data_IF_950502168762
#
_entry.id   IF_950502168762
#
_cell.length_a   1.000
_cell.length_b   1.000
_cell.length_c   1.000
_cell.angle_alpha   90.00
_cell.angle_beta   90.00
_cell.angle_gamma   90.00
#
_symmetry.space_group_name_H-M   'P 1'
#
loop_
_entity.id
_entity.type
_entity.pdbx_description
1 polymer ?
#
# COMPACT_ATOMS: atom_id res chain seq x y z
N UNK A 1 22.26 -54.54 18.63
CA UNK A 1 23.26 -53.54 18.65
C UNK A 1 25.06 -54.33 18.73
N UNK A 2 25.89 -54.20 17.66
CA UNK A 2 27.40 -54.42 17.68
C UNK A 2 28.11 -52.90 17.41
N UNK A 3 29.12 -53.52 17.92
CA UNK A 3 30.09 -52.14 18.37
C UNK A 3 31.46 -53.14 18.01
N UNK A 4 32.22 -52.44 17.15
CA UNK A 4 33.37 -52.46 16.81
C UNK A 4 34.41 -51.56 16.88
N UNK A 5 35.26 -51.46 17.51
CA UNK A 5 36.35 -50.24 18.01
C UNK A 5 37.06 -50.14 19.15
N UNK A 6 37.41 -49.16 19.94
CA UNK A 6 38.73 -49.31 21.15
C UNK A 6 37.53 -48.94 22.07
N UNK A 7 38.13 -49.42 23.35
CA UNK A 7 37.25 -49.47 24.37
C UNK A 7 38.29 -49.42 25.41
N UNK A 8 37.50 -48.63 26.53
CA UNK A 8 38.12 -48.73 28.22
C UNK A 8 37.13 -48.79 29.25
N UNK A 9 37.62 -50.03 30.07
CA UNK A 9 36.33 -50.27 31.39
C UNK A 9 35.82 -50.97 30.68
N UNK A 10 35.09 -51.44 29.26
CA UNK A 10 34.45 -52.63 29.16
C UNK A 10 33.09 -51.27 28.15
N UNK A 11 33.70 -50.08 27.99
CA UNK A 11 32.64 -49.32 27.62
C UNK A 11 33.48 -48.77 26.12
N UNK A 12 32.75 -48.50 25.23
CA UNK A 12 33.27 -47.98 24.10
C UNK A 12 33.82 -46.39 24.59
N UNK A 13 35.42 -46.16 23.77
CA UNK A 13 35.90 -45.08 24.48
C UNK A 13 37.03 -44.79 23.25
N UNK A 14 37.06 -43.30 22.45
CA UNK A 14 37.86 -43.81 21.43
C UNK A 14 36.94 -44.11 19.91
N UNK A 15 38.34 -44.47 18.89
CA UNK A 15 37.30 -44.69 17.63
C UNK A 15 36.61 -45.95 17.69
N UNK A 16 35.50 -45.86 16.94
CA UNK A 16 34.61 -47.14 17.34
C UNK A 16 33.35 -46.72 15.75
N UNK A 17 32.67 -48.11 15.58
CA UNK A 17 31.18 -48.51 14.81
C UNK A 17 30.40 -48.76 15.53
N UNK A 18 28.91 -48.40 15.36
CA UNK A 18 27.88 -49.11 16.04
C UNK A 18 27.18 -49.45 14.89
N UNK A 19 26.47 -50.77 14.69
CA UNK A 19 25.25 -51.00 14.06
C UNK A 19 24.37 -51.25 14.93
N UNK A 20 22.84 -50.37 14.85
CA UNK A 20 21.78 -50.59 15.65
C UNK A 20 20.60 -51.66 15.15
N UNK A 21 19.95 -52.17 15.85
CA UNK A 21 18.88 -53.19 15.50
C UNK A 21 18.00 -52.63 14.27
N UNK A 22 17.87 -51.27 14.44
CA UNK A 22 16.95 -50.55 13.31
C UNK A 22 17.73 -50.35 11.66
N UNK A 23 18.64 -50.85 12.00
CA UNK A 23 19.51 -50.50 10.48
C UNK A 23 20.54 -49.47 10.54
N UNK A 24 20.76 -48.72 11.86
CA UNK A 24 21.41 -47.15 11.52
C UNK A 24 22.40 -47.41 12.07
N UNK A 25 23.51 -47.10 11.71
CA UNK A 25 25.02 -46.84 11.69
C UNK A 25 26.23 -45.71 12.54
N UNK A 26 26.41 -45.90 13.43
CA UNK A 26 27.62 -44.60 13.50
C UNK A 26 28.94 -45.38 13.85
N UNK A 27 29.93 -44.11 12.96
CA UNK A 27 30.98 -44.44 12.53
C UNK A 27 31.52 -43.00 13.41
N UNK A 28 32.48 -42.83 14.13
CA UNK A 28 32.78 -41.89 15.20
C UNK A 28 34.06 -42.39 16.54
N UNK A 29 34.13 -41.10 17.11
CA UNK A 29 35.07 -41.47 18.68
C UNK A 29 33.23 -41.50 19.94
N UNK A 30 34.06 -41.75 20.85
CA UNK A 30 33.23 -41.70 22.17
C UNK A 30 33.95 -41.70 23.13
N UNK A 31 33.01 -41.60 24.21
CA UNK A 31 33.95 -41.35 25.35
C UNK A 31 33.31 -42.45 26.56
N UNK A 32 33.50 -42.63 27.06
CA UNK A 32 32.72 -43.57 28.02
C UNK A 32 31.24 -44.28 27.74
N UNK A 33 31.21 -44.67 26.72
CA UNK A 33 30.41 -45.59 25.91
C UNK A 33 29.39 -44.49 25.42
N UNK A 34 29.64 -43.13 25.69
CA UNK A 34 28.78 -42.10 24.56
C UNK A 34 29.24 -41.51 22.84
N UNK A 35 28.57 -41.46 22.46
CA UNK A 35 29.25 -40.54 20.93
C UNK A 35 29.51 -39.25 21.74
N UNK A 36 30.58 -39.03 20.75
CA UNK A 36 31.17 -37.72 21.43
C UNK A 36 32.65 -37.30 21.04
N UNK A 37 32.85 -36.13 20.49
CA UNK A 37 33.37 -35.71 19.06
C UNK A 37 33.01 -35.81 18.29
N UNK A 38 33.51 -36.17 16.92
CA UNK A 38 33.48 -36.25 15.76
C UNK A 38 32.75 -37.44 15.06
N UNK A 39 31.92 -37.76 14.65
CA UNK A 39 31.00 -38.88 14.31
C UNK A 39 30.31 -38.78 12.65
N UNK A 40 30.31 -39.73 12.09
CA UNK A 40 29.18 -39.88 11.01
C UNK A 40 27.68 -41.06 11.69
N UNK A 41 26.75 -40.62 11.26
CA UNK A 41 25.45 -40.95 11.53
C UNK A 41 24.29 -41.29 10.51
N UNK A 42 24.33 -42.38 9.95
CA UNK A 42 24.00 -42.92 8.87
C UNK A 42 22.52 -43.61 9.21
N UNK A 43 21.30 -42.98 9.38
CA UNK A 43 19.76 -43.52 9.45
C UNK A 43 19.66 -44.85 8.05
N UNK A 44 18.31 -45.58 8.73
CA UNK A 44 18.75 -46.71 7.91
C UNK A 44 17.23 -46.17 6.68
N UNK A 45 17.12 -44.55 6.85
CA UNK A 45 16.30 -43.91 5.96
C UNK A 45 16.82 -43.47 4.79
N UNK A 46 17.98 -43.66 4.70
CA UNK A 46 19.28 -42.45 4.00
C UNK A 46 19.76 -41.26 4.55
N UNK A 47 18.99 -41.07 5.77
CA UNK A 47 19.69 -39.96 6.42
C UNK A 47 20.75 -39.57 6.71
N UNK A 48 21.74 -39.07 6.68
CA UNK A 48 23.41 -38.95 7.39
C UNK A 48 23.46 -37.11 7.93
N UNK A 49 23.89 -37.37 9.34
CA UNK A 49 24.29 -36.20 9.87
C UNK A 49 26.22 -36.65 10.32
N UNK A 50 26.87 -35.55 9.79
CA UNK A 50 28.08 -35.42 10.25
C UNK A 50 28.84 -34.32 10.85
N UNK A 51 29.41 -34.87 12.13
CA UNK A 51 29.64 -34.03 12.88
C UNK A 51 29.89 -33.79 14.12
N UNK A 52 29.50 -33.04 15.10
CA UNK A 52 30.20 -32.79 16.28
C UNK A 52 28.80 -33.56 17.37
N UNK A 53 29.34 -34.28 18.36
CA UNK A 53 28.54 -35.05 19.01
C UNK A 53 28.99 -34.88 20.58
N UNK A 54 27.95 -34.66 21.56
CA UNK A 54 27.99 -34.60 23.12
C UNK A 54 26.91 -35.27 23.76
N UNK A 55 27.76 -35.70 24.60
CA UNK A 55 26.99 -36.87 24.90
C UNK A 55 25.84 -37.76 24.76
N UNK A 56 25.94 -38.42 23.38
CA UNK A 56 25.32 -38.97 22.70
C UNK A 56 23.75 -38.15 21.67
N UNK A 57 24.41 -36.81 21.81
CA UNK A 57 23.82 -35.64 21.42
C UNK A 57 24.12 -34.97 19.99
N UNK A 58 23.51 -34.63 19.01
CA UNK A 58 24.51 -33.56 17.80
C UNK A 58 24.24 -32.35 18.63
N UNK A 59 25.74 -32.17 18.49
CA UNK A 59 26.00 -30.99 19.00
C UNK A 59 26.98 -30.14 18.81
N UNK A 60 27.27 -29.22 18.68
CA UNK A 60 28.55 -28.06 17.76
C UNK A 60 28.06 -27.89 16.69
N UNK A 61 29.29 -28.10 15.78
CA UNK A 61 29.17 -27.71 13.83
C UNK A 61 28.64 -29.23 13.77
N UNK A 62 28.08 -29.37 13.10
CA UNK A 62 28.20 -30.67 12.45
C UNK A 62 26.90 -30.22 10.97
N UNK A 63 26.67 -30.68 9.61
CA UNK A 63 26.35 -31.41 8.80
C UNK A 63 25.19 -32.50 8.70
N UNK A 64 23.59 -32.29 7.86
CA UNK A 64 22.61 -33.11 7.98
C UNK A 64 22.00 -33.11 6.42
N UNK A 65 22.24 -34.67 6.13
CA UNK A 65 21.65 -34.49 4.58
C UNK A 65 20.10 -35.36 4.90
N UNK A 66 18.97 -34.59 4.63
CA UNK A 66 17.64 -35.31 4.79
C UNK A 66 17.42 -35.70 3.59
N UNK A 67 16.52 -36.65 3.65
CA UNK A 67 15.67 -37.72 2.93
C UNK A 67 15.13 -37.41 1.60
N UNK A 68 14.44 -35.61 1.62
CA UNK A 68 14.15 -34.91 0.80
C UNK A 68 15.29 -34.19 -0.22
N UNK A 69 16.57 -34.27 0.08
CA UNK A 69 17.94 -33.69 -1.00
C UNK A 69 18.20 -31.80 0.12
N UNK A 70 17.59 -31.71 1.07
CA UNK A 70 17.86 -30.96 1.69
C UNK A 70 18.90 -30.98 2.74
N UNK A 71 19.85 -29.61 2.88
CA UNK A 71 21.00 -30.20 3.89
C UNK A 71 21.70 -28.96 4.60
N UNK A 72 21.64 -29.47 5.62
CA UNK A 72 21.74 -27.79 6.68
C UNK A 72 23.35 -28.31 7.34
N UNK A 73 24.01 -27.46 6.82
CA UNK A 73 25.42 -26.82 7.88
C UNK A 73 25.49 -25.95 8.70
N UNK A 74 25.76 -26.22 9.80
CA UNK A 74 25.91 -25.04 10.84
C UNK A 74 25.95 -25.68 12.25
N UNK A 75 25.52 -24.90 13.62
CA UNK A 75 25.55 -25.63 14.50
C UNK A 75 24.11 -26.22 15.14
N UNK A 76 24.28 -27.23 16.10
CA UNK A 76 23.58 -27.90 17.05
C UNK A 76 23.66 -27.91 18.54
N UNK A 77 22.68 -27.88 18.93
CA UNK A 77 22.29 -28.19 20.48
C UNK A 77 20.74 -28.91 20.84
N UNK A 78 21.86 -30.05 21.62
CA UNK A 78 20.84 -31.57 21.94
C UNK A 78 19.55 -31.88 20.82
N UNK A 79 20.39 -32.49 19.32
CA UNK A 79 19.68 -33.02 18.80
C UNK A 79 18.84 -31.27 17.26
N UNK A 80 19.05 -30.20 17.96
CA UNK A 80 18.29 -29.53 17.56
C UNK A 80 18.84 -28.60 16.54
N UNK A 81 19.12 -28.10 15.09
CA UNK A 81 19.15 -26.94 14.99
C UNK A 81 19.50 -25.61 15.72
N UNK A 82 20.52 -24.89 16.42
CA UNK A 82 20.47 -23.98 16.82
C UNK A 82 21.52 -23.33 16.44
N UNK A 83 21.50 -21.94 16.70
CA UNK A 83 22.79 -20.78 16.81
C UNK A 83 22.95 -20.37 14.97
N UNK A 84 23.90 -20.17 14.44
CA UNK A 84 24.07 -19.87 12.75
C UNK A 84 24.00 -21.03 12.09
N UNK A 85 23.10 -21.27 11.18
CA UNK A 85 23.31 -22.08 10.30
C UNK A 85 23.02 -21.71 8.76
N UNK A 86 23.41 -22.69 7.77
CA UNK A 86 22.44 -22.56 6.60
C UNK A 86 21.63 -24.05 5.85
N UNK A 87 20.52 -24.04 5.49
CA UNK A 87 19.82 -24.39 4.79
C UNK A 87 19.84 -24.74 3.44
N UNK A 88 20.44 -25.73 3.06
CA UNK A 88 20.26 -25.74 1.25
C UNK A 88 18.90 -26.74 0.97
N UNK A 89 18.31 -25.83 0.45
CA UNK A 89 16.52 -26.37 0.08
C UNK A 89 17.23 -26.90 -1.34
N UNK A 90 16.41 -28.06 -1.54
CA UNK A 90 16.16 -28.88 -2.90
C UNK A 90 16.27 -28.36 -4.12
N UNK A 91 15.12 -27.21 -3.75
CA UNK A 91 14.59 -26.05 -5.46
C UNK A 91 15.73 -25.68 -5.38
N UNK A 92 16.65 -25.45 -4.33
CA UNK A 92 17.23 -24.48 -5.02
C UNK A 92 18.21 -23.08 -3.90
N UNK A 93 16.85 -22.93 -2.94
CA UNK A 93 16.53 -21.85 -2.20
C UNK A 93 17.35 -22.44 -1.22
N UNK A 94 17.81 -21.04 -0.18
CA UNK A 94 18.83 -21.17 0.77
C UNK A 94 18.69 -20.57 2.18
N UNK A 95 18.53 -20.69 3.24
CA UNK A 95 18.37 -19.59 4.30
C UNK A 95 20.14 -20.22 5.18
N UNK A 96 20.32 -18.40 5.22
CA UNK A 96 21.55 -18.64 6.20
C UNK A 96 21.35 -17.51 7.20
N UNK A 97 21.30 -17.51 8.60
CA UNK A 97 20.86 -17.61 9.63
C UNK A 97 20.57 -17.84 10.85
N UNK A 98 19.94 -17.41 11.80
CA UNK A 98 20.00 -18.32 12.97
C UNK A 98 18.50 -18.85 13.22
N UNK A 99 18.77 -19.50 13.93
CA UNK A 99 18.24 -21.06 14.05
C UNK A 99 17.75 -21.32 15.42
N UNK A 100 16.48 -22.07 16.14
CA UNK A 100 16.15 -22.29 17.19
C UNK A 100 15.18 -23.47 17.19
N UNK A 101 15.60 -24.38 17.70
CA UNK A 101 14.67 -25.99 17.95
C UNK A 101 14.61 -25.93 16.51
N UNK A 102 15.17 -26.37 15.55
CA UNK A 102 14.82 -26.72 14.09
C UNK A 102 14.14 -25.51 13.22
N UNK A 103 14.11 -24.60 14.00
CA UNK A 103 13.27 -22.95 13.15
C UNK A 103 13.84 -22.10 13.28
N UNK A 104 13.57 -21.17 11.95
CA UNK A 104 14.18 -19.78 11.35
C UNK A 104 13.72 -19.19 12.76
N UNK A 105 14.89 -18.18 13.32
CA UNK A 105 14.77 -17.54 14.37
C UNK A 105 15.78 -16.24 14.33
N UNK A 106 15.26 -15.17 15.00
CA UNK A 106 16.51 -14.23 14.83
C UNK A 106 16.73 -13.61 13.88
N UNK A 107 17.75 -13.32 13.24
CA UNK A 107 18.16 -12.22 12.16
C UNK A 107 18.90 -13.69 10.94
N UNK A 108 17.95 -13.50 9.35
CA UNK A 108 18.37 -14.57 8.69
C UNK A 108 18.03 -13.97 7.37
N UNK A 109 18.41 -14.58 6.04
CA UNK A 109 18.52 -14.45 5.18
C UNK A 109 18.06 -15.74 4.04
N UNK A 110 16.95 -15.41 3.57
CA UNK A 110 16.27 -16.68 2.99
C UNK A 110 16.68 -15.87 1.19
N UNK A 111 16.94 -16.83 0.62
CA UNK A 111 17.63 -16.67 -0.99
C UNK A 111 16.72 -17.65 -1.69
N UNK A 112 15.50 -16.83 -2.12
CA UNK A 112 15.11 -17.78 -4.11
C UNK A 112 16.06 -18.24 -4.74
N UNK A 113 15.81 -19.46 -5.50
CA UNK A 113 16.55 -20.12 -6.79
C UNK A 113 16.33 -19.03 -7.55
N UNK A 114 15.21 -17.75 -8.06
CA UNK A 114 15.49 -17.16 -8.68
C UNK A 114 16.03 -15.89 -8.70
N UNK A 115 16.67 -15.61 -7.57
CA UNK A 115 17.85 -14.21 -6.99
C UNK A 115 16.86 -13.72 -6.06
N UNK A 116 15.58 -13.60 -5.80
CA UNK A 116 14.93 -13.05 -4.34
C UNK A 116 15.53 -13.49 -3.96
N UNK A 117 15.44 -12.18 -2.25
CA UNK A 117 15.74 -12.54 -1.25
C UNK A 117 15.07 -11.53 -0.25
N UNK A 118 14.90 -12.32 0.71
CA UNK A 118 14.12 -11.56 2.11
C UNK A 118 15.53 -11.82 3.03
N UNK A 119 15.48 -10.71 3.91
CA UNK A 119 16.85 -10.87 4.99
C UNK A 119 16.02 -9.19 6.05
N UNK A 120 16.12 -10.24 7.03
CA UNK A 120 15.46 -9.73 8.12
C UNK A 120 15.30 -10.53 8.99
N UNK A 121 14.10 -10.01 10.31
CA UNK A 121 13.79 -10.74 11.27
C UNK A 121 12.91 -12.19 11.20
N UNK A 122 13.22 -13.15 11.83
CA UNK A 122 12.31 -14.38 11.35
C UNK A 122 11.92 -14.89 13.02
N UNK A 123 10.91 -15.57 13.26
CA UNK A 123 10.27 -15.81 14.42
C UNK A 123 9.28 -17.36 13.89
N UNK A 124 9.29 -18.61 14.32
CA UNK A 124 8.65 -20.00 14.65
C UNK A 124 8.53 -20.38 12.65
N UNK A 125 10.00 -19.70 12.20
CA UNK A 125 9.83 -20.36 10.31
C UNK A 125 9.11 -18.98 9.85
N UNK A 126 8.30 -18.10 10.48
CA UNK A 126 8.03 -17.08 9.46
C UNK A 126 8.66 -15.67 9.44
N UNK A 127 8.49 -14.93 8.63
CA UNK A 127 8.83 -13.47 8.79
C UNK A 127 8.27 -12.86 9.54
N UNK A 128 9.19 -12.15 10.37
CA UNK A 128 8.26 -11.63 11.75
C UNK A 128 9.04 -10.59 12.38
N UNK A 129 8.68 -8.68 12.41
CA UNK A 129 9.19 -7.95 12.69
C UNK A 129 10.28 -7.25 11.92
N UNK A 130 11.24 -6.72 11.62
CA UNK A 130 11.91 -5.89 10.44
C UNK A 130 12.07 -6.60 9.67
N UNK A 131 12.30 -6.67 8.28
CA UNK A 131 12.83 -6.82 7.22
C UNK A 131 13.04 -6.31 5.68
N UNK A 132 13.75 -6.84 5.06
CA UNK A 132 13.66 -6.38 3.81
C UNK A 132 13.33 -7.21 2.50
N UNK A 133 12.25 -7.35 1.83
CA UNK A 133 12.33 -8.21 0.71
C UNK A 133 12.56 -7.43 -0.89
N UNK A 134 13.24 -8.26 -1.38
CA UNK A 134 13.73 -8.21 -2.24
C UNK A 134 13.06 -8.44 -3.71
N UNK A 135 12.11 -8.52 -4.60
CA UNK A 135 11.43 -9.96 -5.62
C UNK A 135 12.16 -9.98 -6.60
N UNK A 136 13.59 -9.25 -7.11
CA UNK A 136 14.28 -9.42 -8.21
C UNK A 136 13.56 -8.75 -9.36
N UNK A 137 12.89 -8.14 -9.39
CA UNK A 137 11.70 -8.17 -10.40
C UNK A 137 12.13 -6.24 -10.28
N UNK A 138 12.36 -5.70 -9.71
CA UNK A 138 12.65 -4.44 -9.64
C UNK A 138 11.74 -3.39 -7.83
N UNK A 139 10.87 -4.53 -7.56
CA UNK A 139 9.91 -4.49 -6.38
C UNK A 139 10.40 -4.40 -5.37
N UNK A 140 10.47 -3.84 -4.36
CA UNK A 140 11.30 -3.73 -2.99
C UNK A 140 10.62 -3.60 -1.88
N UNK A 141 10.24 -4.11 -0.67
CA UNK A 141 9.79 -3.65 0.70
C UNK A 141 10.88 -3.58 1.83
N UNK A 142 11.05 -2.84 2.33
CA UNK A 142 11.61 -2.22 3.75
C UNK A 142 10.96 -2.26 5.02
N UNK A 143 10.50 -2.88 5.96
CA UNK A 143 9.76 -2.58 7.05
C UNK A 143 8.98 -3.57 7.93
N UNK A 144 7.73 -3.37 8.14
CA UNK A 144 7.60 -4.91 9.42
C UNK A 144 6.61 -5.77 8.58
N UNK A 145 7.08 -7.08 9.29
CA UNK A 145 6.40 -8.54 8.98
C UNK A 145 5.54 -8.97 9.93
N UNK A 146 4.55 -9.55 10.16
CA UNK A 146 4.04 -10.68 10.88
C UNK A 146 3.24 -11.87 9.73
N UNK A 147 3.71 -13.03 10.44
CA UNK A 147 3.30 -14.42 10.11
C UNK A 147 3.68 -14.15 8.65
N UNK A 148 4.30 -13.70 7.91
CA UNK A 148 5.30 -14.06 6.39
C UNK A 148 4.19 -12.92 5.88
N UNK A 149 3.44 -11.84 6.53
CA UNK A 149 2.97 -10.70 5.56
C UNK A 149 3.35 -9.38 6.25
N UNK A 150 3.35 -8.57 4.89
CA UNK A 150 3.49 -7.21 5.77
C UNK A 150 3.21 -6.60 6.48
N UNK A 151 2.87 -6.17 7.42
CA UNK A 151 1.72 -5.44 8.64
C UNK A 151 2.99 -4.87 9.68
N UNK A 152 2.09 -3.62 9.70
CA UNK A 152 2.72 -2.56 10.62
C UNK A 152 3.57 -1.50 9.40
N UNK A 153 4.27 -0.76 9.88
CA UNK A 153 4.88 0.35 8.74
C UNK A 153 5.91 -0.10 7.73
N UNK A 154 5.96 0.37 6.50
CA UNK A 154 6.16 -0.49 6.02
C UNK A 154 6.83 0.62 4.23
N UNK A 155 7.73 0.61 3.27
CA UNK A 155 7.50 1.08 2.31
C UNK A 155 8.17 0.00 0.96
N UNK A 156 7.29 0.31 0.20
CA UNK A 156 7.26 -0.65 -0.90
C UNK A 156 7.34 0.59 -2.08
N UNK A 157 8.35 -0.20 -2.69
CA UNK A 157 8.74 0.53 -3.60
C UNK A 157 8.31 -0.78 -5.40
N UNK A 158 7.92 0.00 -6.01
CA UNK A 158 7.23 -0.90 -7.46
C UNK A 158 8.10 -0.77 -8.06
N UNK A 159 7.97 -1.79 -9.17
CA UNK A 159 9.36 -2.17 -10.68
C UNK A 159 9.00 -0.58 -11.16
N UNK A 160 7.93 -0.43 -11.64
CA UNK A 160 7.42 0.90 -12.72
C UNK A 160 7.63 2.06 -11.38
N UNK A 161 8.58 2.52 -10.66
CA UNK A 161 9.03 3.73 -10.00
C UNK A 161 8.08 4.36 -9.04
N UNK A 162 6.58 3.73 -8.56
CA UNK A 162 5.48 4.13 -7.76
C UNK A 162 6.55 3.43 -6.45
N UNK A 163 5.69 4.50 -4.97
CA UNK A 163 6.35 4.38 -3.94
C UNK A 163 5.26 4.72 -3.10
N UNK A 164 4.78 3.22 -2.47
CA UNK A 164 4.30 3.51 -1.23
C UNK A 164 4.91 3.39 0.11
N UNK A 165 4.78 4.14 0.98
CA UNK A 165 4.85 4.18 2.52
C UNK A 165 4.18 4.69 3.77
N UNK A 166 3.32 3.85 4.33
CA UNK A 166 2.41 3.74 5.35
C UNK A 166 2.27 2.60 5.93
N UNK A 167 1.25 2.42 6.55
CA UNK A 167 0.87 1.01 7.10
C UNK A 167 0.15 0.23 6.37
N UNK A 168 0.14 -1.41 6.97
CA UNK A 168 -0.05 -2.34 6.25
C UNK A 168 -0.65 -3.31 7.32
N UNK A 169 -1.53 -4.11 6.61
CA UNK A 169 -2.13 -5.33 7.21
C UNK A 169 -2.69 -5.89 6.66
N UNK A 170 -1.74 -7.79 7.17
CA UNK A 170 -1.74 -8.94 5.97
C UNK A 170 -1.85 -8.77 4.33
N UNK A 171 -0.50 -8.23 4.28
CA UNK A 171 -0.40 -7.78 3.20
C UNK A 171 -0.88 -6.90 2.23
N UNK A 172 -1.40 -6.28 2.92
CA UNK A 172 -2.37 -5.24 2.08
C UNK A 172 -2.19 -4.06 2.95
N UNK A 173 -2.30 -2.56 1.90
CA UNK A 173 -2.00 -0.93 2.17
C UNK A 173 -3.11 -0.72 3.25
N UNK A 174 -3.35 -0.46 4.83
CA UNK A 174 -4.24 -0.23 5.39
C UNK A 174 -3.98 0.68 6.52
N UNK A 175 -4.83 1.81 6.96
CA UNK A 175 -4.30 3.16 7.55
C UNK A 175 -4.10 4.31 6.87
N UNK A 176 -2.63 4.67 7.91
CA UNK A 176 -2.28 6.24 7.09
C UNK A 176 -1.05 5.66 6.31
N UNK A 177 -1.42 6.29 4.54
CA UNK A 177 -0.14 6.33 4.01
C UNK A 177 0.10 7.16 2.87
N UNK A 178 1.28 7.34 2.22
CA UNK A 178 1.40 8.11 1.38
C UNK A 178 2.14 7.35 0.43
N UNK A 179 1.50 7.61 -0.94
CA UNK A 179 1.52 7.05 -2.23
C UNK A 179 2.21 7.87 -2.99
N UNK A 180 3.39 7.70 -4.01
CA UNK A 180 3.96 8.87 -4.61
C UNK A 180 4.18 7.85 -6.04
N UNK A 181 3.53 8.27 -7.06
CA UNK A 181 3.65 8.13 -8.44
C UNK A 181 4.55 7.98 -9.09
N UNK A 182 4.96 7.33 -9.99
CA UNK A 182 6.36 7.98 -10.90
C UNK A 182 6.16 8.87 -11.62
N UNK A 183 4.75 9.40 -12.08
CA UNK A 183 4.57 10.76 -12.79
C UNK A 183 4.76 11.73 -12.09
N UNK A 184 4.98 11.83 -10.64
CA UNK A 184 4.96 12.84 -9.86
C UNK A 184 3.96 13.20 -8.76
N UNK A 185 3.16 12.61 -9.00
CA UNK A 185 1.49 12.56 -8.11
C UNK A 185 1.73 11.88 -6.94
N UNK A 186 1.29 12.27 -5.62
CA UNK A 186 1.65 12.21 -4.35
C UNK A 186 -0.21 12.33 -4.17
N UNK A 187 -0.44 11.31 -3.15
CA UNK A 187 -1.48 10.86 -2.24
C UNK A 187 -1.32 10.69 -0.53
N UNK A 188 -1.63 11.40 -0.10
CA UNK A 188 -1.38 11.22 1.48
C UNK A 188 -2.62 11.21 2.26
N UNK A 189 -2.81 9.99 3.05
CA UNK A 189 -4.11 10.10 3.39
C UNK A 189 -4.40 8.46 3.85
N UNK A 190 -5.97 8.06 4.25
CA UNK A 190 -6.19 6.91 4.86
C UNK A 190 -6.56 5.82 3.25
N UNK A 191 -6.37 4.60 3.76
CA UNK A 191 -6.67 3.50 3.04
C UNK A 191 -7.12 2.48 3.69
N UNK A 192 -7.80 1.98 3.16
CA UNK A 192 -8.96 0.42 3.61
C UNK A 192 -8.78 -0.60 2.24
N UNK A 193 -8.15 -1.72 3.08
CA UNK A 193 -8.27 -3.04 1.92
C UNK A 193 -7.77 -2.46 0.52
N UNK A 194 -6.47 -1.88 0.88
CA UNK A 194 -5.71 -1.72 -0.20
C UNK A 194 -6.50 -0.07 -1.62
N UNK A 195 -7.25 0.76 -0.84
CA UNK A 195 -7.94 1.51 -1.73
C UNK A 195 -8.19 2.66 -0.73
N UNK A 196 -7.82 3.62 -1.69
CA UNK A 196 -8.02 5.08 -0.84
C UNK A 196 -9.39 5.40 -0.84
N UNK A 197 -9.36 5.19 0.70
CA UNK A 197 -10.97 5.27 1.26
C UNK A 197 -10.83 6.07 2.87
N UNK A 198 -11.84 7.16 2.76
CA UNK A 198 -11.76 8.22 3.95
C UNK A 198 -11.13 9.67 3.54
N UNK A 199 -10.09 10.48 4.40
CA UNK A 199 -10.16 11.64 4.24
C UNK A 199 -8.80 11.62 3.50
N UNK A 200 -8.51 12.32 2.65
CA UNK A 200 -6.84 12.67 2.05
C UNK A 200 -6.51 13.78 0.99
N UNK A 201 -5.48 13.73 1.08
CA UNK A 201 -4.83 15.00 0.05
C UNK A 201 -4.39 14.45 -0.64
N UNK A 202 -3.99 15.00 -1.87
CA UNK A 202 -3.79 14.44 -3.69
C UNK A 202 -3.39 15.65 -4.37
N UNK A 203 -2.07 15.35 -4.27
CA UNK A 203 -1.36 16.57 -4.99
C UNK A 203 -0.96 16.30 -6.37
N UNK A 204 -1.49 16.67 -7.59
CA UNK A 204 -1.33 16.28 -8.93
C UNK A 204 0.12 16.84 -9.24
N UNK A 205 1.01 16.41 -10.56
CA UNK A 205 2.35 16.53 -10.73
C UNK A 205 2.31 17.96 -11.45
N UNK A 206 0.93 18.50 -12.09
CA UNK A 206 0.77 19.34 -12.75
C UNK A 206 0.63 21.05 -12.15
N UNK A 207 0.42 20.37 -10.22
CA UNK A 207 0.01 21.45 -9.32
C UNK A 207 -1.28 21.55 -8.92
N UNK A 208 -2.18 21.13 -9.12
CA UNK A 208 -3.77 20.28 -8.83
C UNK A 208 -3.74 20.13 -7.69
N UNK A 209 -4.33 20.18 -6.46
CA UNK A 209 -4.79 19.59 -5.26
C UNK A 209 -5.78 18.92 -4.73
N UNK A 210 -6.54 18.06 -4.17
CA UNK A 210 -8.02 17.96 -3.78
C UNK A 210 -7.50 17.46 -2.63
N UNK A 211 -8.28 17.51 -1.32
CA UNK A 211 -8.45 17.75 -0.10
C UNK A 211 -9.83 17.19 0.27
N UNK A 212 -10.05 16.11 0.57
CA UNK A 212 -11.27 15.60 1.49
C UNK A 212 -11.25 14.10 1.05
N UNK A 213 -12.41 13.69 1.43
CA UNK A 213 -13.12 12.46 1.06
C UNK A 213 -12.82 12.08 -0.17
N UNK A 214 -12.23 10.28 0.15
CA UNK A 214 -12.43 9.19 -1.21
C UNK A 214 -13.47 8.26 -0.72
N UNK A 215 -13.27 7.97 -1.70
CA UNK A 215 -14.28 6.03 -1.57
C UNK A 215 -13.74 5.43 -2.33
N UNK A 216 -13.39 4.12 -2.56
CA UNK A 216 -12.76 2.89 -2.72
C UNK A 216 -11.83 3.53 -4.44
N UNK A 217 -10.94 4.89 -3.92
CA UNK A 217 -9.45 5.45 -4.69
C UNK A 217 -10.43 6.45 -5.96
N UNK A 218 -11.40 6.77 -5.40
CA UNK A 218 -12.40 7.90 -6.24
C UNK A 218 -12.47 9.04 -5.42
N UNK A 219 -12.63 10.89 -5.41
CA UNK A 219 -12.89 11.52 -4.83
C UNK A 219 -14.61 11.27 -4.91
N UNK A 220 -14.78 11.25 -3.09
CA UNK A 220 -16.55 10.85 -3.23
C UNK A 220 -16.54 11.71 -2.12
N UNK A 221 -17.96 12.10 -1.80
CA UNK A 221 -18.41 13.03 -0.27
C UNK A 221 -17.71 14.69 -0.88
N UNK A 222 -17.73 14.79 0.60
CA UNK A 222 -16.74 16.54 0.61
C UNK A 222 -15.53 16.57 0.37
N UNK A 223 -15.05 17.72 -0.31
CA UNK A 223 -14.04 17.93 -0.91
C UNK A 223 -13.38 19.55 -1.62
N UNK A 224 -12.46 19.58 -1.14
CA UNK A 224 -12.01 20.91 -1.99
C UNK A 224 -10.47 21.09 -3.00
N UNK A 225 -11.01 21.08 -4.38
CA UNK A 225 -10.14 21.34 -5.24
C UNK A 225 -9.87 22.47 -5.60
N UNK A 226 -8.20 22.59 -5.70
CA UNK A 226 -7.27 23.66 -6.31
C UNK A 226 -6.78 23.83 -7.32
N UNK A 227 -7.07 24.40 -8.25
CA UNK A 227 -6.47 24.21 -9.68
C UNK A 227 -5.32 25.02 -9.57
N UNK A 228 -4.11 24.58 -10.35
CA UNK A 228 -3.16 25.51 -10.54
C UNK A 228 -2.95 27.01 -10.96
N UNK A 229 -4.10 27.10 -11.90
CA UNK A 229 -4.93 28.23 -12.38
C UNK A 229 -5.02 29.17 -11.02
N UNK A 230 -5.37 28.69 -10.08
CA UNK A 230 -6.12 29.53 -8.88
C UNK A 230 -6.95 29.46 -8.70
N UNK A 231 -8.11 28.87 -9.38
CA UNK A 231 -9.52 28.15 -8.87
C UNK A 231 -9.61 27.54 -8.12
N UNK A 232 -10.86 27.24 -7.16
CA UNK A 232 -10.79 26.74 -6.24
C UNK A 232 -12.59 26.13 -6.43
N UNK A 233 -13.18 24.82 -6.33
CA UNK A 233 -13.66 24.32 -5.58
C UNK A 233 -13.67 23.57 -4.66
N UNK A 234 -14.99 24.07 -3.75
CA UNK A 234 -15.69 23.39 -2.45
C UNK A 234 -17.07 22.76 -2.51
N UNK A 235 -17.38 21.46 -2.08
CA UNK A 235 -18.61 20.65 -2.11
C UNK A 235 -18.71 19.26 -2.01
N UNK A 236 -19.72 18.75 -3.02
CA UNK A 236 -20.07 17.63 -2.98
C UNK A 236 -19.28 16.75 -4.40
N UNK A 237 -18.73 15.41 -4.53
CA UNK A 237 -18.09 14.81 -5.19
C UNK A 237 -18.78 13.37 -5.08
N UNK A 238 -18.59 12.73 -6.65
CA UNK A 238 -19.47 11.59 -6.69
C UNK A 238 -18.35 11.02 -8.23
N UNK A 239 -17.86 9.77 -7.49
CA UNK A 239 -17.12 9.05 -9.06
C UNK A 239 -16.11 9.85 -9.64
N UNK A 240 -15.41 10.60 -8.44
CA UNK A 240 -14.14 11.81 -9.54
C UNK A 240 -14.87 13.33 -9.89
N UNK A 241 -15.77 13.21 -10.02
CA UNK A 241 -16.59 14.61 -10.52
C UNK A 241 -17.01 15.04 -9.41
N UNK A 242 -17.52 16.58 -9.71
CA UNK A 242 -18.13 17.53 -8.60
C UNK A 242 -20.14 17.08 -9.00
N UNK A 243 -20.23 17.10 -7.89
CA UNK A 243 -21.57 16.47 -7.59
C UNK A 243 -22.20 16.69 -5.94
N UNK A 244 -23.46 17.62 -6.37
CA UNK A 244 -24.71 17.97 -5.40
C UNK A 244 -24.24 19.66 -5.17
N UNK A 245 -24.29 20.11 -4.04
CA UNK A 245 -23.82 21.39 -3.62
C UNK A 245 -23.20 22.08 -3.31
N UNK A 246 -22.43 22.95 -4.10
CA UNK A 246 -20.95 23.45 -4.05
C UNK A 246 -20.52 24.87 -4.35
N UNK A 247 -19.52 25.11 -4.53
CA UNK A 247 -18.64 26.92 -4.41
C UNK A 247 -17.72 26.66 -5.56
N UNK A 248 -17.92 27.43 -6.22
CA UNK A 248 -16.54 27.86 -7.23
C UNK A 248 -15.97 28.92 -7.09
N UNK A 249 -14.89 29.21 -7.13
CA UNK A 249 -14.07 30.56 -7.30
C UNK A 249 -13.22 30.28 -7.80
N UNK A 250 -13.68 31.30 -8.89
CA UNK A 250 -12.43 31.67 -10.01
C UNK A 250 -11.37 32.40 -9.50
N UNK A 251 -10.23 32.66 -10.30
CA UNK A 251 -9.13 33.05 -10.18
C UNK A 251 -8.92 34.64 -9.82
N UNK A 252 -10.21 35.20 -11.37
CA UNK A 252 -10.69 36.40 -11.16
C UNK A 252 -11.36 37.12 -10.12
N UNK A 253 -12.18 36.27 -9.17
CA UNK A 253 -12.72 36.38 -7.88
C UNK A 253 -14.53 36.00 -8.11
N UNK A 254 -14.75 35.43 -9.19
CA UNK A 254 -16.28 34.83 -9.59
C UNK A 254 -16.28 33.83 -9.01
N UNK A 255 -17.75 34.24 -8.74
CA UNK A 255 -17.69 33.31 -7.47
C UNK A 255 -19.19 32.11 -7.95
N UNK A 256 -19.03 31.19 -8.30
CA UNK A 256 -20.60 30.41 -8.44
C UNK A 256 -21.19 29.41 -7.38
N UNK A 257 -22.01 29.13 -6.78
CA UNK A 257 -22.62 28.68 -5.66
C UNK A 257 -24.05 27.74 -6.30
N UNK A 258 -23.95 26.75 -5.67
CA UNK A 258 -25.25 25.98 -7.07
C UNK A 258 -25.15 24.16 -6.90
N UNK A 259 -25.81 23.59 -7.26
CA UNK A 259 -25.86 22.40 -7.96
C UNK A 259 -24.75 22.27 -8.68
N UNK A 260 -23.80 20.99 -8.90
CA UNK A 260 -23.07 20.39 -9.70
C UNK A 260 -23.61 19.14 -10.06
N UNK A 261 -23.05 18.76 -11.27
CA UNK A 261 -23.38 16.97 -11.91
C UNK A 261 -22.47 16.80 -12.87
N UNK A 262 -21.82 16.19 -12.54
CA UNK A 262 -21.28 15.36 -14.03
C UNK A 262 -20.04 16.26 -14.11
N UNK A 263 -19.85 17.00 -12.89
CA UNK A 263 -18.43 18.44 -12.82
C UNK A 263 -19.04 19.78 -13.39
N UNK A 264 -20.48 19.65 -13.46
CA UNK A 264 -20.56 20.96 -14.69
C UNK A 264 -22.03 21.24 -13.28
N UNK A 265 -22.33 22.82 -13.53
CA UNK A 265 -23.07 23.19 -12.58
C UNK A 265 -24.27 23.54 -13.41
N UNK A 266 -25.50 23.03 -12.83
CA UNK A 266 -26.89 22.15 -13.28
C UNK A 266 -27.76 22.63 -12.24
N UNK A 267 -28.95 23.36 -12.77
CA UNK A 267 -30.17 23.77 -12.12
C UNK A 267 -30.18 25.21 -11.14
N UNK A 268 -29.99 25.15 -10.11
CA UNK A 268 -30.50 26.75 -9.58
C UNK A 268 -28.87 26.68 -9.60
N UNK A 269 -28.47 27.84 -9.12
CA UNK A 269 -27.13 28.45 -8.89
C UNK A 269 -27.29 29.80 -8.80
N UNK A 270 -26.41 30.52 -7.39
CA UNK A 270 -26.27 32.24 -7.59
C UNK A 270 -24.76 32.28 -8.03
N UNK A 271 -24.43 33.80 -8.71
CA UNK A 271 -23.45 34.03 -9.01
C UNK A 271 -22.90 34.96 -8.86
N UNK A 272 -21.89 35.23 -8.34
CA UNK A 272 -21.15 36.94 -7.38
C UNK A 272 -20.30 36.98 -8.53
N UNK A 273 -19.96 37.83 -9.68
CA UNK A 273 -18.87 38.55 -10.50
C UNK A 273 -18.18 39.33 -10.18
N UNK A 274 -16.95 39.37 -9.98
CA UNK A 274 -15.57 39.96 -9.64
C UNK A 274 -16.15 41.47 -9.70
N UNK A 275 -16.81 42.37 -10.73
CA UNK A 275 -17.01 42.98 -10.92
C UNK A 275 -18.26 44.03 -10.39
N UNK A 276 -19.07 43.48 -9.40
CA UNK A 276 -19.67 43.34 -8.64
C UNK A 276 -21.12 42.87 -8.72
N UNK A 277 -21.58 42.22 -10.38
CA UNK A 277 -22.50 42.13 -11.30
C UNK A 277 -23.22 40.98 -10.15
N UNK A 278 -24.60 40.61 -10.38
CA UNK A 278 -24.68 39.33 -9.41
C UNK A 278 -25.72 38.71 -10.18
N UNK A 279 -26.01 37.39 -10.47
CA UNK A 279 -26.75 36.91 -11.34
C UNK A 279 -27.50 35.85 -10.68
N UNK A 280 -29.00 35.25 -10.61
CA UNK A 280 -29.61 34.34 -9.63
C UNK A 280 -30.25 33.96 -11.07
N UNK A 281 -30.27 32.51 -11.02
CA UNK A 281 -30.80 31.52 -12.36
C UNK A 281 -30.55 30.29 -12.75
N UNK A 282 -31.05 29.66 -13.53
CA UNK A 282 -30.85 28.22 -13.60
C UNK A 282 -29.73 27.82 -14.96
N UNK A 283 -28.75 27.39 -14.73
CA UNK A 283 -27.91 26.43 -15.34
C UNK A 283 -28.56 24.96 -16.38
N UNK A 284 -28.16 24.86 -17.13
CA UNK A 284 -28.11 23.52 -17.82
C UNK A 284 -27.12 23.14 -19.10
N UNK A 285 -26.48 22.15 -19.02
CA UNK A 285 -25.45 20.97 -19.54
C UNK A 285 -24.46 22.75 -19.15
N UNK A 286 -24.37 23.08 -18.19
CA UNK A 286 -22.89 24.77 -18.49
C UNK A 286 -23.43 26.27 -18.72
N UNK A 287 -24.71 26.08 -19.50
CA UNK A 287 -25.08 27.48 -19.67
C UNK A 287 -26.35 27.26 -18.98
N UNK A 288 -26.49 29.00 -19.19
CA UNK A 288 -27.57 29.48 -18.70
C UNK A 288 -29.08 29.58 -19.32
N UNK A 289 -29.89 29.00 -18.92
CA UNK A 289 -31.27 28.38 -19.30
C UNK A 289 -32.31 28.84 -18.88
N UNK A 290 -33.48 29.27 -18.92
CA UNK A 290 -34.57 29.73 -18.23
C UNK A 290 -34.61 31.13 -17.46
N UNK A 291 -35.32 30.95 -15.83
CA UNK A 291 -35.45 32.34 -15.99
C UNK A 291 -34.45 32.94 -14.98
N UNK A 292 -33.99 33.92 -14.78
CA UNK A 292 -32.95 34.62 -14.25
C UNK A 292 -33.48 36.10 -13.69
N UNK A 293 -32.08 36.28 -12.85
CA UNK A 293 -32.00 37.80 -12.40
C UNK A 293 -31.18 38.56 -12.37
N UNK A 294 -31.23 39.65 -12.50
CA UNK A 294 -29.35 39.75 -12.66
C UNK A 294 -29.35 41.31 -11.95
N UNK A 295 -28.78 41.53 -10.97
CA UNK A 295 -28.34 43.00 -10.57
C UNK A 295 -26.95 43.44 -11.09
N UNK A 296 -26.84 44.83 -11.15
CA UNK A 296 -25.68 45.34 -11.42
C UNK A 296 -24.91 45.53 -9.73
N UNK A 297 -23.52 46.22 -10.28
CA UNK A 297 -23.11 46.62 -9.02
C UNK A 297 -23.69 48.14 -8.29
N UNK A 298 -24.46 48.91 -8.97
CA UNK A 298 -25.05 50.25 -8.71
C UNK A 298 -26.48 50.02 -8.14
N UNK A 299 -26.86 48.30 -8.36
CA UNK A 299 -28.73 48.25 -8.05
C UNK A 299 -29.52 48.01 -8.48
N UNK A 300 -29.06 48.29 -10.37
CA UNK A 300 -30.12 48.10 -11.33
C UNK A 300 -30.45 46.51 -11.26
N UNK A 301 -31.60 46.03 -12.25
CA UNK A 301 -31.79 44.46 -12.12
C UNK A 301 -32.19 44.60 -13.35
N UNK A 302 -31.89 43.20 -13.91
CA UNK A 302 -32.85 42.67 -15.32
C UNK A 302 -33.50 41.18 -14.43
N UNK A 303 -34.72 41.20 -14.90
CA UNK A 303 -35.18 40.29 -14.71
C UNK A 303 -36.17 39.74 -16.12
N UNK A 304 -35.52 38.44 -16.43
CA UNK A 304 -36.05 37.62 -17.26
C UNK A 304 -36.19 36.30 -18.14
N UNK A 305 -35.35 35.87 -19.16
CA UNK A 305 -35.07 34.48 -19.11
C UNK A 305 -33.48 34.20 -20.11
N UNK A 306 -33.36 33.30 -20.32
CA UNK A 306 -31.91 32.62 -21.10
C UNK A 306 -31.91 31.25 -21.66
N UNK A 307 -31.74 31.16 -23.04
CA UNK A 307 -31.86 30.00 -23.81
C UNK A 307 -30.28 29.70 -24.21
N UNK A 308 -29.59 28.53 -23.65
CA UNK A 308 -28.38 28.26 -24.01
C UNK A 308 -27.48 29.17 -24.18
N UNK A 309 -26.83 30.22 -22.99
CA UNK A 309 -26.05 31.55 -22.78
C UNK A 309 -26.75 32.70 -23.27
N UNK A 310 -27.65 33.21 -24.25
CA UNK A 310 -28.60 34.25 -24.92
C UNK A 310 -29.59 34.16 -23.92
N UNK A 311 -29.89 35.49 -23.77
CA UNK A 311 -31.20 36.00 -23.67
C UNK A 311 -32.26 36.06 -24.27
N UNK A 312 -33.50 35.08 -24.27
CA UNK A 312 -34.65 35.06 -24.76
C UNK A 312 -35.77 34.72 -24.50
N UNK A 313 -36.89 35.69 -24.81
CA UNK A 313 -38.28 35.73 -23.92
C UNK A 313 -38.21 36.95 -23.08
N UNK A 314 -39.48 37.43 -22.13
CA UNK A 314 -39.97 38.20 -22.16
C UNK A 314 -38.69 39.38 -20.62
N UNK A 315 -38.75 40.03 -20.56
CA UNK A 315 -38.06 41.10 -19.65
C UNK A 315 -38.17 41.93 -19.26
N UNK A 316 -38.18 42.20 -17.95
CA UNK A 316 -38.13 43.99 -17.05
C UNK A 316 -36.89 44.56 -16.78
N UNK A 317 -36.75 45.70 -17.09
CA UNK A 317 -35.68 46.00 -16.27
C UNK A 317 -36.21 46.98 -15.17
N UNK A 318 -35.40 47.33 -14.08
CA UNK A 318 -35.90 48.13 -12.77
C UNK A 318 -34.65 48.83 -12.42
N UNK A 319 -34.78 50.35 -11.73
CA UNK A 319 -33.98 50.61 -11.18
C UNK A 319 -33.30 50.41 -9.63
N UNK A 320 -32.91 51.36 -9.31
CA UNK A 320 -32.42 50.71 -7.42
C UNK A 320 -33.35 51.14 -6.99
N UNK A 321 -34.42 51.68 -7.33
CA UNK A 321 -35.92 51.79 -6.41
C UNK A 321 -36.83 50.87 -6.61
N UNK A 322 -36.64 49.59 -7.21
CA UNK A 322 -37.59 48.50 -7.99
C UNK A 322 -38.38 49.33 -8.60
N UNK A 323 -38.24 50.38 -9.73
CA UNK A 323 -39.14 50.97 -10.60
C UNK A 323 -38.99 50.33 -12.35
N UNK A 324 -40.05 49.61 -12.59
CA UNK A 324 -40.12 49.75 -13.93
C UNK A 324 -39.35 50.60 -15.02
N UNK A 325 -37.93 50.57 -15.97
CA UNK A 325 -37.52 51.56 -16.33
C UNK A 325 -37.60 51.14 -18.19
N UNK A 326 -38.02 49.98 -18.39
CA UNK A 326 -37.80 48.89 -19.60
C UNK A 326 -38.72 47.69 -19.78
N UNK A 327 -39.53 47.67 -20.58
CA UNK A 327 -40.02 45.68 -20.54
C UNK A 327 -39.34 45.95 -22.36
N UNK A 328 -40.28 44.30 -22.53
CA UNK A 328 -39.96 43.80 -23.81
C UNK A 328 -39.38 42.72 -24.22
N UNK A 329 -38.91 41.94 -25.13
CA UNK A 329 -38.84 40.76 -25.23
C UNK A 329 -36.92 41.03 -25.86
N UNK A 330 -36.72 39.68 -25.67
CA UNK A 330 -35.22 39.17 -26.33
C UNK A 330 -35.95 38.06 -27.36
N UNK A 331 -35.00 37.77 -28.46
CA UNK A 331 -35.17 36.68 -29.76
C UNK A 331 -33.74 36.45 -30.01
N UNK A 332 -33.50 35.10 -29.72
CA UNK A 332 -31.92 35.09 -30.00
C UNK A 332 -30.99 36.26 -29.73
N UNK A 333 -31.23 36.49 -28.69
CA UNK A 333 -29.84 37.63 -27.94
C UNK A 333 -30.42 39.33 -28.43
N UNK A 334 -31.11 39.20 -29.20
CA UNK A 334 -31.32 40.84 -29.78
C UNK A 334 -32.80 41.05 -29.29
N UNK A 335 -32.54 42.23 -28.87
CA UNK A 335 -33.59 43.63 -27.83
C UNK A 335 -34.80 43.53 -28.36
N UNK A 336 -35.74 43.66 -28.22
CA UNK A 336 -37.10 44.15 -28.87
C UNK A 336 -37.81 44.93 -27.60
N UNK A 337 -38.03 46.51 -27.70
CA UNK A 337 -38.77 46.69 -26.41
C UNK A 337 -40.04 47.32 -26.68
N UNK A 338 -40.82 47.07 -25.59
CA UNK A 338 -42.16 47.67 -25.94
C UNK A 338 -42.35 49.56 -25.73
#
# INVERSE_FOLDING_TARGET
RQYKGEMVSGRPNGKGSTIYKNGDIYEGQYVKGKRQGFGVYTFSDGEKYEGEWFQDQQHGKGTYYFSNNNKYVGFWYRDYQEGRGTMYYYNGDKYDGEWYHDQRQGNGTYTFSNGAYYRGQWKNDQKNGKGFFDWGDGTTYNGYWTNNMRSGKGVNRYADGDVYSGEWLNDIQNGKGIYTFQNGDVYEGDYVQGERTGMGIFEYANGDKYTGSFKDGDKDGQGTFSWKNGDTYTGGWSNDKQDGHGKLVKKNGDIYEGNFKDGQIEGDVIVHFADGTKFKGVYHNGKRNGAAIEESKDGKRFEGSYKDDVRDGKFVEKDLNGKVVASGYYENGRRYEN
#
